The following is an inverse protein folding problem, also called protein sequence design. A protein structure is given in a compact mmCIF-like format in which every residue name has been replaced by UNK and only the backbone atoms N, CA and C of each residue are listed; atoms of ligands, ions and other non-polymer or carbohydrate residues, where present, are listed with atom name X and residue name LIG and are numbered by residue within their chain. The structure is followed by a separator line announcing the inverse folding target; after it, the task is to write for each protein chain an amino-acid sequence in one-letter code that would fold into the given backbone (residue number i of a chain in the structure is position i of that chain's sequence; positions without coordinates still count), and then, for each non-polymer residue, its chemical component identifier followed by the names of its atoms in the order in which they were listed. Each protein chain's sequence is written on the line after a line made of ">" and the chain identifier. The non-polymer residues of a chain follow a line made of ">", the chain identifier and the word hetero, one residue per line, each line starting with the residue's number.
data_IF_269491482025
#
_entry.id   IF_269491482025
#
_cell.length_a   1.000
_cell.length_b   1.000
_cell.length_c   1.000
_cell.angle_alpha   90.00
_cell.angle_beta   90.00
_cell.angle_gamma   90.00
#
_symmetry.space_group_name_H-M   'P 1'
#
loop_
_entity.id
_entity.type
_entity.pdbx_description
1 polymer ?
#
# COMPACT_ATOMS: atom_id res chain seq x y z
N UNK A 1 12.95 14.01 13.00
CA UNK A 1 12.44 15.93 12.86
C UNK A 1 11.63 16.41 11.87
N UNK A 2 10.85 15.30 11.14
CA UNK A 2 10.03 15.23 10.07
C UNK A 2 8.80 16.17 10.46
N UNK A 3 8.23 15.31 11.45
CA UNK A 3 6.73 15.83 12.10
C UNK A 3 6.26 17.02 12.38
N UNK A 4 7.54 17.43 13.01
CA UNK A 4 7.13 19.08 13.69
C UNK A 4 7.23 20.55 12.50
N UNK A 5 7.82 19.97 11.18
CA UNK A 5 7.41 20.56 9.91
C UNK A 5 6.08 20.02 9.33
N UNK A 6 5.92 19.19 9.69
CA UNK A 6 4.64 18.94 9.49
C UNK A 6 3.34 19.94 9.63
N UNK A 7 3.35 19.45 11.13
CA UNK A 7 2.31 20.28 11.66
C UNK A 7 2.00 21.78 11.77
N UNK A 8 3.07 22.51 11.86
CA UNK A 8 3.07 23.91 11.25
C UNK A 8 2.80 24.19 9.83
N UNK A 9 2.96 23.46 9.03
CA UNK A 9 2.65 23.68 7.68
C UNK A 9 1.11 23.36 7.67
N UNK A 10 0.82 22.53 8.53
CA UNK A 10 -1.01 21.96 8.76
C UNK A 10 -1.54 23.64 9.33
N UNK A 11 -0.76 23.67 10.39
CA UNK A 11 -1.27 24.95 11.20
C UNK A 11 -1.42 26.58 10.70
N UNK A 12 -0.21 26.76 9.22
CA UNK A 12 -0.27 27.70 8.59
C UNK A 12 -1.62 28.08 7.03
N UNK A 13 -1.51 26.69 7.10
CA UNK A 13 -2.83 26.86 6.01
C UNK A 13 -4.16 25.93 6.97
N UNK A 14 -4.45 25.93 7.61
CA UNK A 14 -5.69 25.32 8.75
C UNK A 14 -6.60 26.73 8.19
N UNK A 15 -8.04 26.21 7.65
CA UNK A 15 -9.31 27.30 7.37
C UNK A 15 -10.21 26.72 8.66
N UNK A 16 -9.88 27.68 9.68
CA UNK A 16 -10.80 27.56 10.38
C UNK A 16 -12.58 28.06 10.30
N UNK A 17 -13.54 27.42 10.57
CA UNK A 17 -14.80 28.21 10.24
C UNK A 17 -15.46 28.49 8.95
N UNK A 18 -14.89 27.75 7.91
CA UNK A 18 -14.99 27.64 6.32
C UNK A 18 -15.55 29.06 5.78
N UNK A 19 -13.52 29.01 6.18
CA UNK A 19 -13.70 30.52 5.69
C UNK A 19 -12.56 30.00 4.24
N UNK A 20 -12.31 30.54 2.92
CA UNK A 20 -12.37 30.66 1.98
C UNK A 20 -10.36 30.48 1.52
N UNK A 21 -9.96 31.62 2.82
CA UNK A 21 -8.60 31.63 2.50
C UNK A 21 -8.22 31.89 3.88
N UNK A 22 -7.23 30.83 4.33
CA UNK A 22 -6.38 30.87 5.78
C UNK A 22 -6.50 32.19 6.31
N UNK A 23 -6.58 32.35 7.81
CA UNK A 23 -6.48 33.94 8.74
C UNK A 23 -5.09 34.13 8.37
N UNK A 24 -3.61 33.38 8.67
CA UNK A 24 -2.51 33.60 8.81
C UNK A 24 -1.79 34.10 7.18
N UNK A 25 -2.54 34.11 5.90
CA UNK A 25 -2.28 34.76 5.06
C UNK A 25 -2.59 36.19 4.90
N UNK A 26 -3.41 36.77 5.85
CA UNK A 26 -3.98 37.97 5.68
C UNK A 26 -3.24 38.41 6.37
N UNK A 27 -2.79 37.73 7.95
CA UNK A 27 -1.64 38.14 8.96
C UNK A 27 -0.71 38.67 8.23
N UNK A 28 -0.05 37.63 7.26
CA UNK A 28 1.47 38.31 6.26
C UNK A 28 1.00 39.67 5.74
N UNK A 29 0.01 39.27 5.10
CA UNK A 29 -0.15 40.44 4.23
C UNK A 29 -0.26 41.75 4.74
N UNK A 30 -0.96 41.73 5.92
CA UNK A 30 -1.31 43.06 6.73
C UNK A 30 0.02 43.96 7.25
N UNK A 31 0.81 42.67 7.64
CA UNK A 31 1.70 43.15 8.70
C UNK A 31 3.20 43.36 6.91
N UNK A 32 2.88 42.42 6.22
CA UNK A 32 4.21 43.31 5.46
C UNK A 32 3.93 44.40 4.31
N UNK A 33 2.60 44.55 4.39
CA UNK A 33 2.30 45.95 3.78
C UNK A 33 2.05 47.19 4.95
N UNK A 34 2.01 46.96 6.12
CA UNK A 34 2.75 48.26 7.21
C UNK A 34 4.12 48.32 7.32
N UNK A 35 4.62 47.41 7.40
CA UNK A 35 6.04 47.38 7.12
C UNK A 35 6.84 47.77 6.02
N UNK A 36 6.20 47.98 5.10
CA UNK A 36 6.35 48.49 3.72
C UNK A 36 6.26 50.04 3.69
N UNK A 37 5.00 50.29 5.04
CA UNK A 37 4.72 51.95 4.55
C UNK A 37 4.78 52.63 5.94
N UNK A 38 5.01 51.98 6.52
CA UNK A 38 5.37 52.83 8.32
C UNK A 38 6.74 52.73 8.52
N UNK A 39 6.56 51.19 8.82
CA UNK A 39 8.55 50.86 9.52
C UNK A 39 8.46 49.91 9.56
N UNK A 40 10.06 49.38 8.69
CA UNK A 40 10.08 47.91 8.61
C UNK A 40 10.15 47.50 10.11
N UNK A 41 10.35 47.97 11.15
CA UNK A 41 10.15 46.99 12.60
C UNK A 41 8.96 46.20 12.91
N UNK A 42 7.87 46.72 11.78
CA UNK A 42 7.15 46.15 11.72
C UNK A 42 6.57 44.33 11.53
N UNK A 43 7.46 44.33 10.23
CA UNK A 43 7.90 42.84 9.90
C UNK A 43 8.40 41.39 10.88
N UNK A 44 9.60 41.99 12.09
CA UNK A 44 9.67 41.36 12.99
C UNK A 44 8.71 41.35 14.39
N UNK A 45 7.89 41.96 14.05
CA UNK A 45 6.40 42.02 15.64
C UNK A 45 5.61 41.41 14.84
N UNK A 46 5.33 41.26 13.54
CA UNK A 46 4.07 40.21 12.74
C UNK A 46 4.97 38.80 12.16
N UNK A 47 6.57 38.82 12.10
CA UNK A 47 6.41 37.28 12.24
C UNK A 47 7.10 36.47 13.72
N UNK A 48 7.45 37.57 14.56
CA UNK A 48 7.33 37.29 15.89
C UNK A 48 5.76 36.06 16.44
N UNK A 49 4.80 37.52 16.63
CA UNK A 49 3.72 37.42 16.66
C UNK A 49 2.63 35.95 16.13
N UNK A 50 3.40 35.62 14.89
CA UNK A 50 2.46 34.03 13.95
C UNK A 50 3.45 33.23 14.42
N UNK A 51 4.79 33.34 14.61
CA UNK A 51 5.63 32.19 15.25
C UNK A 51 5.42 31.56 16.03
N UNK A 52 4.44 32.57 17.38
CA UNK A 52 3.96 31.96 18.63
C UNK A 52 2.72 31.60 18.76
N UNK A 53 2.12 31.99 18.04
CA UNK A 53 0.48 31.32 17.23
C UNK A 53 0.64 30.18 16.93
N UNK A 54 1.70 29.68 15.74
CA UNK A 54 1.93 28.28 15.04
C UNK A 54 2.57 27.39 15.81
N UNK A 55 3.40 28.23 16.86
CA UNK A 55 4.38 27.17 18.10
C UNK A 55 3.35 26.56 19.06
N UNK A 56 2.40 27.66 19.56
CA UNK A 56 1.03 27.22 20.37
C UNK A 56 0.27 26.44 19.83
N UNK A 57 -0.49 26.49 18.34
CA UNK A 57 -1.54 25.67 17.70
C UNK A 57 -0.92 24.29 17.52
N UNK A 58 0.19 24.17 16.74
CA UNK A 58 1.18 23.17 16.71
C UNK A 58 1.45 22.06 18.02
N UNK A 59 1.28 22.68 19.14
CA UNK A 59 1.09 21.82 20.68
C UNK A 59 -0.15 21.67 20.81
N UNK A 60 -1.48 22.48 20.21
CA UNK A 60 -2.09 21.84 21.25
C UNK A 60 -2.78 20.14 20.30
N UNK A 61 -2.75 19.02 21.48
CA UNK A 61 -3.43 17.65 21.02
C UNK A 61 -4.26 17.64 20.17
N UNK A 62 -5.45 18.01 20.29
CA UNK A 62 -6.98 18.41 19.64
C UNK A 62 -6.42 18.90 18.24
N UNK A 63 -5.63 19.75 17.88
CA UNK A 63 -5.08 20.02 16.57
C UNK A 63 -4.32 18.89 15.89
N UNK A 64 -3.54 18.30 16.63
CA UNK A 64 -2.71 17.26 16.08
C UNK A 64 -3.63 15.91 15.65
N UNK A 65 -4.44 15.61 16.71
CA UNK A 65 -5.44 14.71 16.49
C UNK A 65 -6.31 15.27 15.31
N UNK A 66 -6.74 15.99 14.84
CA UNK A 66 -7.40 16.39 13.71
C UNK A 66 -6.37 16.14 12.30
N UNK A 67 -4.95 16.64 12.61
CA UNK A 67 -4.17 16.77 11.57
C UNK A 67 -4.07 15.10 10.85
N UNK A 68 -3.53 14.43 11.93
CA UNK A 68 -3.05 12.63 12.42
C UNK A 68 -4.17 12.32 11.63
N UNK A 69 -6.03 12.74 11.93
CA UNK A 69 -6.73 11.77 11.80
C UNK A 69 -7.00 12.39 9.91
N UNK A 70 -6.82 12.81 9.59
CA UNK A 70 -7.02 13.76 8.15
C UNK A 70 -5.76 13.31 7.21
N UNK A 71 -4.44 13.39 7.87
CA UNK A 71 -3.21 12.83 7.01
C UNK A 71 -3.48 11.24 7.13
N UNK A 72 -4.19 10.91 7.82
CA UNK A 72 -4.07 8.85 7.96
C UNK A 72 -5.31 8.35 6.61
N UNK A 73 -6.33 9.90 6.92
CA UNK A 73 -7.51 9.30 5.49
C UNK A 73 -7.45 9.66 4.37
N UNK A 74 -6.22 10.58 3.90
CA UNK A 74 -5.94 11.07 2.88
C UNK A 74 -4.91 9.99 2.35
N UNK A 75 -3.78 9.54 2.90
CA UNK A 75 -2.97 8.47 2.59
C UNK A 75 -3.62 7.34 2.27
N UNK A 76 -4.14 6.86 3.13
CA UNK A 76 -5.37 5.38 2.91
C UNK A 76 -5.54 5.55 1.49
N UNK A 77 -6.71 6.21 1.12
CA UNK A 77 -7.52 6.13 0.26
C UNK A 77 -6.42 6.22 -1.14
N UNK A 78 -5.13 6.86 -1.28
CA UNK A 78 -4.21 6.95 -2.21
C UNK A 78 -3.49 5.73 -2.43
N UNK A 79 -3.16 4.83 -1.23
CA UNK A 79 -2.71 4.07 -1.59
C UNK A 79 -3.37 2.56 -1.90
N UNK A 80 -4.54 2.29 -1.34
CA UNK A 80 -5.87 1.55 -1.75
C UNK A 80 -5.71 1.90 -3.13
N UNK A 81 -6.33 2.87 -3.83
CA UNK A 81 -6.59 3.39 -4.91
C UNK A 81 -5.22 3.02 -6.10
N UNK A 82 -4.02 3.24 -4.87
CA UNK A 82 -2.63 2.59 -5.95
C UNK A 82 -2.94 1.35 -6.16
N UNK A 83 -3.25 0.50 -5.36
CA UNK A 83 -3.42 -0.88 -5.64
C UNK A 83 -4.44 -1.50 -6.44
N UNK A 84 -5.60 -0.97 -5.76
CA UNK A 84 -6.72 -1.68 -6.93
C UNK A 84 -6.19 -1.05 -8.39
N UNK A 85 -5.75 0.16 -8.57
CA UNK A 85 -5.54 0.61 -10.32
C UNK A 85 -4.70 -0.34 -11.13
N UNK A 86 -3.82 -1.09 -10.46
CA UNK A 86 -3.10 -2.06 -11.32
C UNK A 86 -4.07 -3.15 -11.63
N UNK A 87 -4.94 -3.93 -10.76
CA UNK A 87 -5.68 -4.86 -11.17
C UNK A 87 -6.97 -4.19 -12.14
N UNK A 88 -6.39 -6.03 -12.86
CA UNK A 88 -8.10 -5.98 -13.74
C UNK A 88 -9.42 -5.82 -12.89
N UNK A 89 -10.44 -6.25 -13.76
CA UNK A 89 -11.64 -6.29 -13.53
C UNK A 89 -12.03 -7.59 -12.55
N UNK A 90 -11.49 -8.61 -12.48
CA UNK A 90 -11.50 -10.48 -12.16
C UNK A 90 -10.68 -10.25 -10.77
N UNK A 91 -9.99 -9.57 -10.64
CA UNK A 91 -8.77 -9.33 -9.50
C UNK A 91 -9.65 -8.33 -8.62
N UNK A 92 -10.00 -7.51 -9.12
CA UNK A 92 -10.92 -6.22 -8.43
C UNK A 92 -12.67 -6.91 -7.92
N UNK A 93 -13.04 -7.52 -8.41
CA UNK A 93 -14.40 -8.85 -7.99
C UNK A 93 -13.42 -9.47 -7.32
N UNK A 94 -12.24 -10.45 -7.50
CA UNK A 94 -12.25 -11.16 -6.05
C UNK A 94 -11.69 -10.49 -4.98
N UNK A 95 -11.12 -9.33 -4.81
CA UNK A 95 -10.92 -8.80 -3.54
C UNK A 95 -12.09 -8.28 -2.82
N UNK A 96 -12.83 -7.28 -3.44
CA UNK A 96 -14.19 -7.20 -3.37
C UNK A 96 -14.92 -8.09 -2.47
N UNK A 97 -14.99 -9.58 -2.88
CA UNK A 97 -15.43 -10.89 -2.29
C UNK A 97 -14.86 -11.05 -1.32
N UNK A 98 -13.55 -10.99 -1.06
CA UNK A 98 -12.89 -11.80 0.52
C UNK A 98 -12.74 -10.49 1.22
N UNK A 99 -12.77 -9.03 0.96
CA UNK A 99 -13.50 -7.63 1.55
C UNK A 99 -14.66 -7.86 2.25
N UNK A 100 -15.68 -8.46 1.31
CA UNK A 100 -16.96 -8.63 1.74
C UNK A 100 -17.16 -9.68 3.09
N UNK A 101 -16.42 -11.07 2.64
CA UNK A 101 -16.62 -12.01 3.57
C UNK A 101 -15.87 -11.76 4.93
N UNK A 102 -15.15 -11.08 5.16
CA UNK A 102 -14.02 -10.36 5.92
C UNK A 102 -14.58 -9.32 7.22
N UNK A 103 -15.43 -8.33 6.19
CA UNK A 103 -16.59 -7.82 7.20
C UNK A 103 -17.47 -8.39 8.02
N UNK A 104 -18.09 -9.60 7.10
CA UNK A 104 -18.89 -10.30 7.82
C UNK A 104 -18.22 -11.08 9.20
N UNK A 105 -17.06 -11.78 8.81
CA UNK A 105 -16.31 -12.08 9.97
C UNK A 105 -16.36 -10.92 11.42
N UNK A 106 -15.60 -10.03 10.70
CA UNK A 106 -15.67 -8.30 11.87
C UNK A 106 -16.76 -8.15 12.69
N UNK A 107 -17.69 -8.20 11.50
CA UNK A 107 -19.44 -8.21 12.38
C UNK A 107 -19.21 -9.09 13.31
N UNK A 108 -19.20 -10.66 13.15
CA UNK A 108 -19.05 -11.67 14.31
C UNK A 108 -18.81 -11.75 15.22
N UNK A 109 -17.48 -11.28 15.10
CA UNK A 109 -16.52 -10.76 16.07
C UNK A 109 -16.47 -9.98 16.95
N UNK A 110 -17.40 -8.70 16.41
CA UNK A 110 -17.55 -7.28 16.95
C UNK A 110 -18.59 -7.57 18.03
N UNK A 111 -19.58 -8.29 17.69
CA UNK A 111 -20.93 -8.82 18.41
C UNK A 111 -20.43 -9.98 19.89
N UNK A 112 -19.41 -10.42 19.45
CA UNK A 112 -18.94 -11.55 20.74
C UNK A 112 -17.99 -11.18 21.16
N UNK A 113 -17.87 -10.01 21.24
CA UNK A 113 -17.01 -9.57 22.28
C UNK A 113 -15.62 -9.23 22.17
N UNK A 114 -14.84 -9.89 20.94
CA UNK A 114 -13.44 -10.03 20.62
C UNK A 114 -12.91 -8.35 20.40
N UNK A 115 -11.26 -9.27 20.76
CA UNK A 115 -10.55 -7.91 20.89
C UNK A 115 -10.16 -7.00 19.43
N UNK A 116 -9.66 -5.68 20.04
CA UNK A 116 -9.40 -5.02 18.56
C UNK A 116 -8.45 -5.54 17.72
N UNK A 117 -7.24 -6.82 18.95
CA UNK A 117 -6.16 -7.67 18.01
C UNK A 117 -6.80 -8.05 17.14
N UNK A 118 -7.60 -9.03 17.33
CA UNK A 118 -8.52 -10.10 16.33
C UNK A 118 -9.43 -9.25 15.29
N UNK A 119 -9.67 -8.42 15.35
CA UNK A 119 -10.37 -7.69 14.34
C UNK A 119 -9.01 -7.03 13.54
N UNK A 120 -8.03 -6.54 13.93
CA UNK A 120 -7.07 -6.55 12.91
C UNK A 120 -6.32 -7.34 12.63
N UNK A 121 -6.21 -8.81 12.93
CA UNK A 121 -5.76 -10.15 12.34
C UNK A 121 -6.65 -10.06 10.77
N UNK A 122 -7.95 -10.00 11.16
CA UNK A 122 -9.11 -10.37 9.51
C UNK A 122 -8.57 -8.99 9.17
N UNK A 123 -8.46 -7.59 9.36
CA UNK A 123 -7.86 -6.99 8.41
C UNK A 123 -6.67 -7.00 7.54
N UNK A 124 -5.52 -7.83 8.37
CA UNK A 124 -4.16 -7.35 7.83
C UNK A 124 -4.05 -8.68 6.87
N UNK A 125 -5.30 -9.43 7.08
CA UNK A 125 -5.27 -10.57 5.80
C UNK A 125 -5.95 -10.24 4.38
N UNK A 126 -7.11 -9.50 5.04
CA UNK A 126 -7.81 -8.50 3.56
C UNK A 126 -6.55 -7.83 2.64
N UNK A 127 -5.97 -7.08 3.84
CA UNK A 127 -4.93 -6.36 2.83
C UNK A 127 -3.83 -6.78 2.28
N UNK A 128 -3.35 -8.80 3.13
CA UNK A 128 -2.17 -8.73 2.71
C UNK A 128 -2.93 -9.56 1.25
N UNK A 129 -4.27 -10.24 1.08
CA UNK A 129 -4.49 -10.80 -0.33
C UNK A 129 -4.62 -9.47 -1.32
N UNK A 130 -4.67 -8.50 -1.21
CA UNK A 130 -4.80 -7.54 -1.89
C UNK A 130 -3.39 -7.24 -2.67
N UNK A 131 -2.44 -6.91 -1.65
CA UNK A 131 -0.95 -7.04 -1.98
C UNK A 131 -0.66 -7.96 -2.87
N UNK A 132 -0.76 -9.16 -2.61
CA UNK A 132 -0.31 -10.22 -3.22
C UNK A 132 -1.26 -10.21 -5.00
N UNK A 133 -2.37 -9.85 -4.68
CA UNK A 133 -3.16 -9.72 -6.41
C UNK A 133 -1.99 -8.51 -6.87
N UNK A 134 -1.64 -7.67 -6.18
CA UNK A 134 -1.04 -6.60 -7.25
C UNK A 134 0.56 -6.74 -7.36
N UNK A 135 0.91 -7.55 -6.29
CA UNK A 135 2.24 -8.14 -7.01
C UNK A 135 2.13 -9.34 -7.94
N UNK A 136 0.90 -10.21 -8.07
CA UNK A 136 0.60 -11.25 -9.30
C UNK A 136 0.76 -10.19 -10.37
N UNK A 137 -0.52 -9.00 -10.35
CA UNK A 137 -0.58 -8.51 -11.58
C UNK A 137 1.08 -7.54 -12.25
N UNK A 138 1.88 -7.07 -11.15
CA UNK A 138 3.19 -7.01 -11.92
C UNK A 138 4.21 -7.80 -12.24
N UNK A 139 3.76 -9.36 -12.18
CA UNK A 139 4.31 -10.41 -12.54
C UNK A 139 3.91 -10.66 -14.03
N UNK A 140 2.45 -10.91 -14.10
CA UNK A 140 2.02 -10.92 -15.26
C UNK A 140 2.78 -9.71 -16.44
N UNK A 141 3.02 -8.72 -15.98
CA UNK A 141 3.26 -7.94 -17.02
C UNK A 141 4.72 -8.21 -17.60
N UNK A 142 5.65 -8.55 -16.37
CA UNK A 142 7.20 -9.04 -16.94
C UNK A 142 6.93 -10.04 -17.87
N UNK A 143 6.02 -11.27 -17.31
CA UNK A 143 5.77 -12.29 -18.11
C UNK A 143 5.31 -12.31 -19.77
N UNK A 144 4.47 -11.54 -19.44
CA UNK A 144 3.98 -10.55 -20.65
C UNK A 144 5.12 -9.96 -21.43
N UNK A 145 5.63 -9.25 -21.31
CA UNK A 145 7.39 -8.46 -21.65
C UNK A 145 8.17 -9.82 -22.16
N UNK A 146 8.42 -10.85 -21.30
CA UNK A 146 9.35 -12.10 -21.94
C UNK A 146 8.55 -13.02 -22.70
N UNK A 147 7.67 -13.30 -22.96
CA UNK A 147 6.99 -13.68 -24.08
C UNK A 147 7.71 -13.20 -25.44
N UNK A 148 7.15 -12.15 -25.22
CA UNK A 148 7.65 -11.00 -26.56
C UNK A 148 8.89 -10.94 -26.58
N UNK A 149 9.74 -10.82 -26.32
CA UNK A 149 10.97 -10.76 -26.43
C UNK A 149 11.88 -12.18 -26.09
N UNK A 150 11.16 -13.11 -25.97
CA UNK A 150 11.71 -14.93 -26.02
C UNK A 150 12.28 -15.24 -26.97
N UNK A 151 11.85 -15.00 -28.47
CA UNK A 151 12.29 -15.31 -29.84
C UNK A 151 13.44 -14.61 -30.00
N UNK A 152 13.48 -13.44 -30.18
CA UNK A 152 14.88 -12.23 -30.02
C UNK A 152 15.50 -12.55 -29.25
N UNK A 153 15.71 -13.10 -28.28
CA UNK A 153 16.48 -13.78 -26.99
C UNK A 153 17.76 -14.37 -27.26
N UNK A 154 16.71 -15.56 -27.91
CA UNK A 154 16.89 -16.91 -28.54
C UNK A 154 17.82 -16.75 -29.58
N UNK A 155 17.47 -15.97 -30.45
CA UNK A 155 18.04 -15.76 -31.65
C UNK A 155 19.39 -15.09 -31.34
N UNK A 156 19.34 -14.09 -30.48
CA UNK A 156 20.96 -13.35 -30.13
C UNK A 156 21.64 -13.91 -29.79
N UNK A 157 21.38 -15.11 -28.08
CA UNK A 157 21.93 -16.27 -27.77
C UNK A 157 22.55 -16.88 -29.09
N UNK A 158 21.27 -17.36 -30.18
CA UNK A 158 22.59 -18.47 -31.39
C UNK A 158 23.95 -17.33 -31.80
N UNK A 159 23.17 -16.09 -32.51
CA UNK A 159 23.79 -15.48 -32.74
C UNK A 159 25.91 -15.07 -32.24
N UNK A 160 25.14 -14.73 -30.99
CA UNK A 160 26.75 -14.72 -30.27
C UNK A 160 26.89 -15.86 -30.23
N UNK A 161 26.72 -17.07 -29.68
CA UNK A 161 27.47 -18.60 -29.64
C UNK A 161 28.26 -18.60 -31.35
N UNK A 162 27.62 -18.80 -32.14
CA UNK A 162 28.08 -19.07 -33.47
C UNK A 162 29.08 -18.08 -33.84
N UNK A 163 29.21 -16.78 -33.41
CA UNK A 163 30.56 -16.01 -33.39
C UNK A 163 31.44 -15.83 -32.76
N UNK A 164 31.55 -16.48 -31.41
CA UNK A 164 32.00 -17.18 -30.25
C UNK A 164 33.11 -18.37 -30.88
N UNK A 165 32.42 -19.25 -31.52
CA UNK A 165 32.53 -19.98 -32.41
C UNK A 165 33.62 -20.01 -33.53
N UNK A 166 33.71 -18.86 -34.24
CA UNK A 166 34.28 -18.45 -35.41
C UNK A 166 35.90 -18.22 -35.07
N UNK A 167 37.27 -19.23 -35.60
CA UNK A 167 38.12 -19.34 -35.66
C UNK A 167 39.02 -18.43 -35.64
N UNK A 168 38.58 -16.68 -36.01
CA UNK A 168 39.41 -16.05 -36.24
C UNK A 168 38.68 -14.57 -35.01
N UNK A 169 38.67 -14.88 -34.38
CA UNK A 169 37.85 -13.28 -33.02
C UNK A 169 39.21 -13.21 -32.65
N UNK A 170 39.45 -12.16 -32.36
CA UNK A 170 39.88 -11.08 -31.44
C UNK A 170 39.99 -11.20 -29.95
N UNK A 171 40.86 -11.41 -28.75
CA UNK A 171 40.08 -11.20 -27.58
C UNK A 171 39.72 -10.32 -26.86
N UNK A 172 39.36 -9.20 -27.37
CA UNK A 172 38.47 -8.13 -27.07
C UNK A 172 37.18 -8.69 -27.64
N UNK A 173 37.05 -8.90 -28.71
CA UNK A 173 35.36 -9.29 -28.97
C UNK A 173 35.16 -10.52 -28.46
N UNK A 174 36.36 -11.26 -27.98
CA UNK A 174 34.97 -12.91 -27.24
C UNK A 174 35.02 -12.17 -25.99
N UNK A 175 35.86 -11.54 -25.29
CA UNK A 175 35.34 -10.75 -24.28
C UNK A 175 33.98 -9.99 -23.92
N UNK A 176 33.58 -9.44 -25.38
CA UNK A 176 32.88 -8.90 -25.35
C UNK A 176 31.60 -9.37 -26.09
N UNK A 177 31.95 -10.42 -26.52
CA UNK A 177 30.64 -10.79 -26.78
C UNK A 177 30.14 -12.19 -25.20
N UNK A 178 30.88 -12.18 -24.50
CA UNK A 178 30.73 -13.46 -23.04
C UNK A 178 30.49 -12.85 -22.26
N UNK A 179 30.44 -11.35 -22.45
CA UNK A 179 29.60 -10.53 -21.61
C UNK A 179 28.60 -10.42 -21.95
N UNK A 180 28.03 -10.13 -22.90
CA UNK A 180 27.07 -10.16 -23.96
C UNK A 180 26.26 -11.41 -24.01
N UNK A 181 26.28 -12.29 -24.10
CA UNK A 181 25.98 -13.57 -23.50
C UNK A 181 25.61 -14.11 -22.20
N UNK A 182 26.55 -13.39 -21.39
CA UNK A 182 26.46 -13.53 -19.54
C UNK A 182 24.66 -12.11 -19.68
N UNK A 183 24.92 -11.37 -20.20
CA UNK A 183 23.68 -11.04 -19.82
C UNK A 183 22.36 -11.17 -20.49
N UNK A 184 22.24 -11.91 -21.69
CA UNK A 184 21.16 -12.30 -22.18
C UNK A 184 20.80 -13.69 -21.70
N UNK A 185 21.80 -14.77 -21.26
CA UNK A 185 21.51 -15.70 -20.22
C UNK A 185 20.70 -15.48 -18.97
N UNK A 186 21.40 -14.60 -18.40
CA UNK A 186 20.81 -13.34 -16.96
C UNK A 186 19.38 -13.20 -17.44
N UNK A 187 18.89 -12.51 -18.66
CA UNK A 187 17.50 -12.20 -18.51
C UNK A 187 16.63 -13.12 -18.92
N UNK A 188 17.46 -14.15 -19.47
CA UNK A 188 16.33 -16.05 -19.79
C UNK A 188 15.66 -16.13 -18.38
N UNK A 189 17.15 -16.42 -17.60
CA UNK A 189 17.08 -16.79 -16.70
C UNK A 189 15.81 -16.02 -15.46
N UNK A 190 15.80 -14.77 -15.69
CA UNK A 190 14.61 -13.70 -14.56
C UNK A 190 13.48 -14.03 -15.46
N UNK A 191 13.32 -14.53 -16.43
CA UNK A 191 11.74 -14.58 -17.16
C UNK A 191 11.36 -16.12 -16.80
N UNK A 192 12.20 -17.60 -16.44
CA UNK A 192 12.10 -18.45 -16.03
C UNK A 192 11.56 -18.17 -14.83
N UNK A 193 12.39 -17.65 -13.97
CA UNK A 193 11.95 -17.27 -12.03
C UNK A 193 10.83 -16.26 -12.05
N UNK A 194 9.85 -15.53 -13.49
CA UNK A 194 8.92 -14.85 -13.15
C UNK A 194 8.02 -15.79 -12.89
N UNK A 195 7.94 -16.71 -14.18
CA UNK A 195 7.35 -17.92 -13.54
C UNK A 195 7.03 -18.53 -12.70
N UNK A 196 7.96 -18.59 -12.18
CA UNK A 196 8.09 -19.84 -10.57
C UNK A 196 7.43 -18.78 -9.26
N UNK A 197 8.32 -17.25 -9.72
CA UNK A 197 7.18 -16.55 -8.34
C UNK A 197 5.49 -16.36 -9.19
N UNK A 198 4.89 -16.41 -10.10
CA UNK A 198 3.76 -16.47 -10.14
C UNK A 198 2.77 -17.72 -9.77
N UNK A 199 3.73 -18.78 -9.82
CA UNK A 199 2.57 -19.53 -9.44
C UNK A 199 2.57 -20.21 -7.78
N UNK A 200 3.82 -19.88 -6.97
CA UNK A 200 4.10 -19.17 -5.85
C UNK A 200 2.76 -18.17 -5.22
N UNK A 201 2.60 -17.45 -5.84
CA UNK A 201 1.84 -16.32 -6.03
C UNK A 201 0.30 -16.66 -5.79
N UNK A 202 0.14 -17.52 -6.84
CA UNK A 202 -1.12 -18.37 -6.97
C UNK A 202 -1.94 -19.20 -5.66
N UNK A 203 -1.01 -19.85 -5.48
CA UNK A 203 -0.97 -21.01 -4.31
C UNK A 203 -1.16 -20.07 -3.00
N UNK A 204 -0.56 -19.19 -3.10
CA UNK A 204 -0.80 -18.02 -1.72
C UNK A 204 -1.87 -17.67 -1.74
N UNK A 205 -2.35 -17.08 -2.75
CA UNK A 205 -3.81 -16.41 -2.50
C UNK A 205 -4.66 -17.30 -2.36
N UNK A 206 -4.30 -18.58 -3.38
CA UNK A 206 -5.68 -19.44 -3.10
C UNK A 206 -5.66 -19.87 -1.49
N UNK A 207 -4.37 -20.19 -0.68
CA UNK A 207 -4.26 -20.74 0.38
C UNK A 207 -5.62 -19.81 1.29
N UNK A 208 -5.14 -18.64 1.15
CA UNK A 208 -5.41 -17.18 1.85
C UNK A 208 -7.16 -17.61 2.12
N UNK A 209 -7.38 -17.38 0.54
CA UNK A 209 -9.01 -17.52 -0.05
C UNK A 209 -9.60 -18.73 1.03
N UNK A 210 -8.98 -19.85 1.22
CA UNK A 210 -9.41 -21.02 2.01
C UNK A 210 -9.31 -21.05 3.23
N UNK A 211 -8.43 -19.76 3.66
CA UNK A 211 -8.34 -19.77 4.91
C UNK A 211 -9.49 -18.89 5.51
N UNK A 212 -9.73 -17.73 4.59
CA UNK A 212 -11.10 -17.13 5.40
C UNK A 212 -12.32 -17.59 4.67
N UNK A 213 -12.83 -18.82 3.67
CA UNK A 213 -13.78 -19.16 3.72
C UNK A 213 -13.60 -19.87 5.11
N UNK A 214 -12.87 -20.85 5.97
CA UNK A 214 -12.60 -21.26 7.20
C UNK A 214 -13.02 -20.65 7.67
N UNK A 215 -12.47 -19.66 8.39
CA UNK A 215 -12.57 -18.84 9.52
C UNK A 215 -14.16 -18.49 9.68
N UNK A 216 -14.77 -17.93 8.37
CA UNK A 216 -16.05 -17.51 8.39
C UNK A 216 -17.29 -18.80 8.51
N UNK A 217 -17.25 -19.99 7.86
CA UNK A 217 -17.69 -21.07 8.18
C UNK A 217 -17.94 -21.32 9.98
N UNK A 218 -16.55 -20.96 10.46
CA UNK A 218 -16.32 -21.62 11.90
C UNK A 218 -17.09 -20.17 12.86
N UNK A 219 -16.86 -18.89 12.35
CA UNK A 219 -17.46 -17.84 13.00
C UNK A 219 -18.82 -18.27 12.74
N UNK A 220 -19.48 -18.88 11.48
CA UNK A 220 -21.30 -19.23 11.90
C UNK A 220 -21.17 -20.27 12.40
N UNK A 221 -20.61 -21.13 12.62
CA UNK A 221 -20.77 -22.27 13.37
C UNK A 221 -20.65 -22.11 14.78
N UNK A 222 -19.84 -21.10 15.12
CA UNK A 222 -19.46 -20.95 16.85
C UNK A 222 -20.52 -20.70 16.89
N UNK A 223 -21.61 -21.26 18.31
CA UNK A 223 -22.61 -21.09 18.57
C UNK A 223 -21.99 -20.40 20.29
N UNK A 224 -20.51 -20.40 20.64
CA UNK A 224 -19.60 -20.83 21.77
C UNK A 224 -18.57 -19.33 21.68
N UNK A 225 -18.39 -18.40 22.42
CA UNK A 225 -17.33 -17.43 22.03
C UNK A 225 -15.93 -18.15 21.91
N UNK A 226 -15.48 -19.33 23.07
CA UNK A 226 -14.53 -20.08 23.10
C UNK A 226 -13.80 -20.66 21.28
N UNK A 227 -14.84 -21.10 20.38
CA UNK A 227 -14.59 -21.55 19.39
C UNK A 227 -14.69 -20.72 18.14
N UNK A 228 -14.96 -19.39 18.38
CA UNK A 228 -14.25 -18.28 17.63
C UNK A 228 -12.85 -17.89 17.47
N UNK A 229 -12.07 -17.79 19.37
CA UNK A 229 -10.71 -17.43 19.53
C UNK A 229 -9.98 -18.50 19.06
N UNK A 230 -10.21 -19.93 19.19
CA UNK A 230 -9.01 -21.19 18.75
C UNK A 230 -9.47 -20.70 17.00
N UNK A 231 -10.45 -20.54 16.58
CA UNK A 231 -10.49 -20.23 14.67
C UNK A 231 -9.86 -18.99 13.94
N UNK A 232 -9.28 -18.01 15.35
CA UNK A 232 -8.82 -16.89 14.98
C UNK A 232 -7.54 -17.30 15.53
N UNK A 233 -6.86 -17.70 16.35
CA UNK A 233 -5.74 -17.97 16.59
C UNK A 233 -4.94 -18.53 15.60
N UNK A 234 -5.64 -19.83 15.08
CA UNK A 234 -5.49 -20.59 13.73
C UNK A 234 -5.00 -19.64 12.35
N UNK A 235 -5.69 -18.23 12.70
CA UNK A 235 -5.59 -17.62 11.14
C UNK A 235 -4.90 -16.48 11.80
N UNK A 236 -4.39 -16.09 12.63
CA UNK A 236 -3.03 -14.91 13.34
C UNK A 236 -1.96 -16.27 13.02
N UNK A 237 -1.97 -17.32 14.02
CA UNK A 237 -0.99 -18.07 13.15
C UNK A 237 -0.56 -17.94 11.56
N UNK A 238 -1.70 -18.36 11.12
CA UNK A 238 -1.14 -18.63 9.63
C UNK A 238 -1.08 -17.20 8.73
N UNK A 239 -1.44 -16.16 9.55
CA UNK A 239 -1.30 -14.80 8.67
C UNK A 239 0.50 -14.10 9.26
N UNK A 240 0.99 -14.91 10.43
CA UNK A 240 1.97 -14.82 11.15
C UNK A 240 2.98 -15.19 10.25
N UNK A 241 2.67 -16.73 9.60
CA UNK A 241 3.67 -17.35 9.04
C UNK A 241 3.34 -16.82 7.05
N UNK A 242 2.68 -16.59 6.67
CA UNK A 242 2.02 -15.68 5.57
C UNK A 242 3.27 -13.81 5.37
N UNK A 243 2.95 -13.68 6.26
CA UNK A 243 4.09 -12.82 6.62
C UNK A 243 5.19 -12.47 6.72
N UNK A 244 5.64 -13.44 7.75
CA UNK A 244 7.15 -14.35 7.70
C UNK A 244 7.77 -14.99 6.02
N UNK A 245 7.09 -15.68 5.43
CA UNK A 245 7.30 -15.78 4.33
C UNK A 245 7.00 -14.83 3.19
N UNK A 246 6.11 -14.05 3.03
CA UNK A 246 6.68 -12.47 2.54
C UNK A 246 7.61 -11.92 2.60
N UNK A 247 8.47 -11.83 3.89
CA UNK A 247 9.11 -10.71 4.35
C UNK A 247 10.66 -11.76 4.31
N UNK A 248 10.10 -13.36 4.11
CA UNK A 248 11.93 -14.17 3.63
C UNK A 248 11.96 -14.14 2.41
N UNK A 249 10.80 -13.81 1.44
CA UNK A 249 10.59 -13.66 -0.10
C UNK A 249 10.98 -12.32 -0.65
N UNK A 250 11.25 -11.40 0.62
CA UNK A 250 11.09 -9.82 -0.09
C UNK A 250 12.37 -9.67 -1.31
N UNK A 251 13.52 -11.04 -1.34
CA UNK A 251 14.27 -11.08 -2.22
C UNK A 251 13.84 -10.99 -3.56
N UNK A 252 12.44 -12.25 -3.49
CA UNK A 252 12.19 -12.60 -5.02
C UNK A 252 11.25 -11.31 -5.36
N UNK A 253 10.28 -10.56 -4.53
CA UNK A 253 9.52 -9.14 -4.84
C UNK A 253 10.47 -7.68 -4.70
N UNK A 254 11.75 -8.22 -4.98
CA UNK A 254 12.73 -6.73 -4.76
C UNK A 254 12.06 -6.10 -6.30
N UNK A 255 11.94 -4.60 -5.54
CA UNK A 255 10.72 -3.88 -6.75
C UNK A 255 9.57 -3.28 -6.22
N UNK A 256 8.96 -4.45 -5.35
CA UNK A 256 7.49 -4.44 -4.97
C UNK A 256 7.83 -3.98 -3.38
N UNK A 257 9.23 -3.29 -2.97
CA UNK A 257 9.45 -3.29 -1.35
C UNK A 257 8.37 -2.49 -0.56
N UNK A 258 8.20 -1.28 -0.94
CA UNK A 258 7.03 -0.61 -0.90
C UNK A 258 5.37 -0.68 0.37
N UNK A 259 5.63 -2.54 -0.41
CA UNK A 259 4.13 -2.75 -0.06
C UNK A 259 4.06 -4.19 1.01
N UNK A 260 5.34 -4.07 1.52
CA UNK A 260 5.60 -5.76 3.02
C UNK A 260 5.38 -4.78 4.14
N UNK A 261 6.01 -4.13 4.55
CA UNK A 261 6.21 -3.43 5.43
C UNK A 261 5.00 -2.76 6.17
N UNK A 262 4.37 -2.52 5.61
CA UNK A 262 3.22 -1.09 6.06
C UNK A 262 1.86 -1.92 6.75
N UNK A 263 0.86 -1.79 7.68
CA UNK A 263 0.18 -1.94 8.56
C UNK A 263 -1.17 -2.10 7.99
N UNK A 264 -2.34 -2.95 8.16
CA UNK A 264 -3.40 -2.72 7.21
C UNK A 264 -4.17 -1.20 7.91
N UNK A 265 -4.82 -0.31 6.41
CA UNK A 265 -5.20 0.85 7.47
C UNK A 265 -6.37 0.66 8.19
N UNK A 266 -6.79 1.29 9.29
CA UNK A 266 -7.96 0.93 10.31
C UNK A 266 -9.25 1.14 9.27
N UNK A 267 -9.19 1.75 8.51
CA UNK A 267 -10.77 1.99 7.80
C UNK A 267 -10.74 0.91 6.85
N UNK A 268 -9.91 0.13 6.23
CA UNK A 268 -10.51 -1.60 5.33
C UNK A 268 -11.49 -2.16 6.44
N UNK A 269 -12.49 -2.56 5.59
CA UNK A 269 -13.72 -3.32 6.53
C UNK A 269 -14.65 -2.88 7.35
N UNK A 270 -14.21 -1.05 7.50
CA UNK A 270 -15.48 -0.97 8.07
C UNK A 270 -16.59 -0.22 7.22
N UNK A 271 -17.49 -0.55 8.02
CA UNK A 271 -19.19 -0.01 6.83
C UNK A 271 -18.95 0.99 6.33
N UNK A 272 -18.91 0.86 4.83
CA UNK A 272 -19.02 2.56 4.41
C UNK A 272 -20.34 3.05 4.62
N UNK A 273 -20.58 4.06 5.78
CA UNK A 273 -20.87 4.70 6.28
C UNK A 273 -21.63 6.02 5.59
N UNK A 274 -22.63 5.39 4.72
CA UNK A 274 -22.88 6.21 3.15
C UNK A 274 -24.06 5.35 2.69
N UNK A 275 -23.81 3.88 1.93
CA UNK A 275 -24.55 3.54 0.82
C UNK A 275 -26.07 3.16 1.63
N UNK A 276 -26.03 3.04 2.71
CA UNK A 276 -27.72 2.93 2.99
C UNK A 276 -28.74 4.41 3.42
N UNK A 277 -28.43 5.33 2.96
CA UNK A 277 -28.78 6.75 2.96
C UNK A 277 -29.92 7.24 1.83
N UNK A 278 -29.30 6.26 0.58
CA UNK A 278 -30.10 6.32 -0.60
C UNK A 278 -31.66 6.07 -0.77
N UNK A 279 -31.74 4.51 0.04
CA UNK A 279 -32.94 3.97 -0.24
C UNK A 279 -34.17 4.27 0.58
N UNK A 280 -34.19 4.96 1.52
CA UNK A 280 -35.15 5.40 2.42
C UNK A 280 -35.70 6.94 2.00
N UNK A 281 -36.01 6.89 0.72
CA UNK A 281 -36.74 8.27 0.28
C UNK A 281 -37.37 8.34 -1.62
N UNK A 282 -37.69 7.08 -1.16
CA UNK A 282 -38.15 6.99 -2.89
C UNK A 282 -39.29 5.60 -2.17
N UNK A 283 -40.29 6.19 -2.17
CA UNK A 283 -41.65 5.51 -1.71
C UNK A 283 -42.09 4.48 -0.75
#
# INVERSE_FOLDING_TARGET
>A
MSARRSYLAAAFSAKPFGMPIPPNWFGVAAFALLGALVNPGFWLIGAGLEGLYLWALSRNERFRATVDADGGKQNWNSRYGGLISVLDNQARQVQESIEIQAAEIVELLARTGATESQIADVRQMAWLHLKLLAARASILQVIASADREKRNLEEQERRVIDRLSADSITDELKRSLEQQLTVIRSRREAHLDAERRRELVEAELERLRQQVSLVREQALLATDEHSVASSLDALSASLNEANRWLKDQREIFAGLDDLTDEPPPAELLRPKAGANRRQRVSE
#
